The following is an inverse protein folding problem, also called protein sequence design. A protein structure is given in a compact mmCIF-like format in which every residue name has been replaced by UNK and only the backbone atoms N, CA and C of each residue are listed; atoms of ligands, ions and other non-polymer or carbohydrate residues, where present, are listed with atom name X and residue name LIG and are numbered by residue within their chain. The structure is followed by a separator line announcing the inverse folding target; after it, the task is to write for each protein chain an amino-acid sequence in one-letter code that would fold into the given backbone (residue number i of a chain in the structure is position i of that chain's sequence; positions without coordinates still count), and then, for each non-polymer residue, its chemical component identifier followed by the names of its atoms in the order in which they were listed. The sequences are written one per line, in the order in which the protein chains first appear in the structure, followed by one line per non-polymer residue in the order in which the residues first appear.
data_IF_527435616010
#
_entry.id   IF_527435616010
#
_cell.length_a   1.000
_cell.length_b   1.000
_cell.length_c   1.000
_cell.angle_alpha   90.00
_cell.angle_beta   90.00
_cell.angle_gamma   90.00
#
_symmetry.space_group_name_H-M   'P 1'
#
loop_
_entity.id
_entity.type
_entity.pdbx_description
1 polymer ?
#
# COMPACT_ATOMS: atom_id res chain seq x y z
N UNK A 1 27.58 -3.38 -36.42
CA UNK A 1 28.20 -4.30 -35.58
C UNK A 1 28.89 -5.88 -36.88
N UNK A 2 30.15 -6.22 -36.59
CA UNK A 2 31.10 -7.34 -37.23
C UNK A 2 31.17 -8.51 -36.12
N UNK A 3 30.72 -9.65 -36.45
CA UNK A 3 31.03 -10.91 -35.85
C UNK A 3 30.73 -11.20 -34.46
N UNK A 4 29.35 -10.48 -34.12
CA UNK A 4 28.64 -10.08 -32.94
C UNK A 4 29.22 -8.99 -32.15
N UNK A 5 30.05 -8.06 -32.75
CA UNK A 5 30.99 -7.11 -31.86
C UNK A 5 30.32 -5.93 -32.13
N UNK A 6 30.04 -4.44 -31.18
CA UNK A 6 29.71 -3.51 -31.86
C UNK A 6 31.09 -3.03 -31.72
N UNK A 7 30.75 -2.58 -32.94
CA UNK A 7 32.33 -2.19 -33.29
C UNK A 7 32.37 -0.40 -33.57
N UNK A 8 31.28 0.56 -33.91
CA UNK A 8 31.46 1.56 -33.39
C UNK A 8 30.20 2.24 -33.43
N UNK A 9 30.35 3.61 -32.54
CA UNK A 9 28.47 3.89 -32.05
C UNK A 9 29.03 5.76 -32.89
N UNK A 10 27.77 5.84 -33.79
CA UNK A 10 28.18 7.27 -34.46
C UNK A 10 27.08 8.08 -33.82
N UNK A 11 27.53 9.49 -33.43
CA UNK A 11 26.56 10.37 -33.09
C UNK A 11 25.95 11.06 -33.90
N UNK A 12 25.52 12.06 -33.55
CA UNK A 12 24.41 13.30 -34.67
C UNK A 12 25.81 13.52 -35.68
N UNK A 13 24.99 13.19 -36.99
CA UNK A 13 25.58 13.73 -37.97
C UNK A 13 25.67 12.75 -39.73
N UNK A 14 26.31 12.94 -40.56
CA UNK A 14 26.32 12.01 -41.62
C UNK A 14 27.75 11.90 -41.80
N UNK A 15 26.97 10.30 -41.73
CA UNK A 15 28.04 9.12 -41.42
C UNK A 15 28.37 8.16 -42.53
N UNK A 16 29.44 8.23 -43.59
CA UNK A 16 29.61 7.36 -44.52
C UNK A 16 29.79 5.63 -43.69
N UNK A 17 29.18 5.12 -44.01
CA UNK A 17 29.93 3.16 -44.07
C UNK A 17 30.34 3.25 -45.00
N UNK A 18 32.01 2.93 -44.74
CA UNK A 18 32.84 2.23 -45.79
C UNK A 18 32.85 0.76 -44.80
N UNK A 19 31.80 -0.04 -45.45
CA UNK A 19 32.35 -1.79 -45.55
C UNK A 19 33.31 -1.77 -46.62
N UNK A 20 34.66 -1.80 -46.30
CA UNK A 20 35.87 -3.00 -46.86
C UNK A 20 35.27 -3.98 -47.80
N UNK A 21 34.29 -3.70 -48.57
CA UNK A 21 33.50 -4.38 -49.58
C UNK A 21 34.12 -4.04 -50.65
N UNK A 22 35.63 -5.03 -51.04
CA UNK A 22 36.43 -4.41 -52.22
C UNK A 22 36.19 -5.20 -53.28
N UNK A 23 35.04 -4.24 -54.66
CA UNK A 23 34.30 -4.38 -55.20
C UNK A 23 34.31 -5.68 -56.36
N UNK A 24 35.96 -5.94 -56.35
CA UNK A 24 36.18 -6.69 -57.76
C UNK A 24 36.87 -8.84 -56.40
N UNK A 25 37.23 -8.37 -55.15
CA UNK A 25 37.09 -9.73 -54.27
C UNK A 25 35.98 -9.98 -53.95
N UNK A 26 34.98 -9.13 -53.76
CA UNK A 26 33.25 -9.61 -53.17
C UNK A 26 32.69 -10.45 -54.37
N UNK A 27 33.28 -10.39 -55.50
CA UNK A 27 32.23 -10.97 -56.65
C UNK A 27 33.39 -12.33 -56.77
N UNK A 28 34.51 -12.75 -56.64
CA UNK A 28 35.65 -13.64 -56.35
C UNK A 28 35.05 -14.38 -55.28
N UNK A 29 34.93 -13.68 -53.90
CA UNK A 29 34.83 -14.48 -52.61
C UNK A 29 33.31 -14.63 -52.22
N UNK A 30 32.30 -14.05 -52.51
CA UNK A 30 30.84 -14.53 -53.32
C UNK A 30 30.25 -15.66 -53.18
N UNK A 31 31.14 -16.13 -54.88
CA UNK A 31 31.02 -16.61 -55.65
C UNK A 31 30.02 -18.04 -55.39
N UNK A 32 31.08 -18.72 -54.40
CA UNK A 32 30.43 -19.46 -53.54
C UNK A 32 29.52 -19.44 -52.50
N UNK A 33 28.95 -18.34 -52.32
CA UNK A 33 27.78 -17.73 -51.17
C UNK A 33 27.05 -17.27 -52.32
N UNK A 34 26.21 -17.45 -53.10
CA UNK A 34 25.44 -16.73 -54.23
C UNK A 34 25.79 -15.17 -54.69
N UNK A 35 26.38 -14.37 -54.40
CA UNK A 35 26.96 -13.26 -54.54
C UNK A 35 27.03 -12.18 -53.64
N UNK A 36 26.13 -12.55 -52.74
CA UNK A 36 26.13 -11.76 -51.43
C UNK A 36 27.41 -11.51 -50.80
N UNK A 37 27.83 -10.48 -49.91
CA UNK A 37 28.96 -9.81 -49.24
C UNK A 37 29.23 -10.70 -48.25
N UNK A 38 30.67 -11.40 -47.94
CA UNK A 38 30.49 -12.31 -47.13
C UNK A 38 30.65 -11.89 -45.57
N UNK A 39 30.52 -10.15 -45.89
CA UNK A 39 30.63 -9.11 -44.81
C UNK A 39 28.97 -8.53 -44.76
N UNK A 40 28.29 -8.67 -43.97
CA UNK A 40 26.99 -8.64 -43.72
C UNK A 40 26.88 -7.11 -42.84
N UNK A 41 27.12 -5.79 -42.82
CA UNK A 41 27.02 -4.78 -42.06
C UNK A 41 25.11 -4.20 -41.66
N UNK A 42 25.12 -4.41 -40.20
CA UNK A 42 23.81 -4.25 -39.75
C UNK A 42 23.85 -2.52 -39.45
N UNK A 43 22.64 -1.57 -39.43
CA UNK A 43 22.82 -0.45 -38.74
C UNK A 43 21.44 -0.45 -37.77
N UNK A 44 21.45 0.15 -36.84
CA UNK A 44 20.66 0.26 -36.02
C UNK A 44 20.32 1.83 -35.61
N UNK A 45 19.24 2.21 -35.51
CA UNK A 45 18.76 3.72 -35.60
C UNK A 45 17.96 3.83 -34.32
N UNK A 46 18.39 3.99 -33.18
CA UNK A 46 18.15 4.68 -31.96
C UNK A 46 17.94 5.73 -31.21
N UNK A 47 16.61 6.23 -30.88
CA UNK A 47 16.14 7.00 -30.51
C UNK A 47 16.26 7.61 -29.26
N UNK A 48 17.00 8.78 -28.79
CA UNK A 48 17.75 9.02 -27.82
C UNK A 48 17.34 9.74 -26.80
N UNK A 49 15.54 10.78 -27.62
CA UNK A 49 14.73 11.66 -26.84
C UNK A 49 14.08 10.81 -25.46
N UNK A 50 13.64 11.63 -24.55
CA UNK A 50 12.63 10.80 -23.58
C UNK A 50 11.70 10.58 -24.19
N UNK A 51 11.54 9.09 -23.50
CA UNK A 51 9.94 8.61 -23.79
C UNK A 51 9.09 8.79 -22.34
N UNK A 52 8.18 9.59 -22.46
CA UNK A 52 7.31 10.35 -21.47
C UNK A 52 6.21 9.03 -21.33
N UNK A 53 5.73 9.31 -20.25
CA UNK A 53 4.41 8.48 -19.86
C UNK A 53 4.32 6.70 -19.58
N UNK A 54 5.43 6.53 -19.65
CA UNK A 54 5.44 4.78 -19.57
C UNK A 54 5.04 4.17 -18.46
N UNK A 55 3.69 3.09 -18.79
CA UNK A 55 3.23 2.70 -17.37
C UNK A 55 3.93 1.09 -17.07
N UNK A 56 3.94 1.44 -15.68
CA UNK A 56 4.44 0.41 -14.78
C UNK A 56 3.15 0.04 -13.65
N UNK A 57 3.08 -1.27 -13.34
CA UNK A 57 2.50 -1.73 -12.66
C UNK A 57 2.35 -3.48 -12.90
N UNK A 58 1.60 -3.87 -11.17
CA UNK A 58 1.36 -5.45 -11.04
C UNK A 58 0.08 -5.85 -12.14
N UNK A 59 0.55 -6.78 -12.75
CA UNK A 59 -0.12 -7.88 -13.03
C UNK A 59 -1.06 -8.55 -12.63
N UNK A 60 -0.55 -9.13 -12.08
CA UNK A 60 -1.49 -9.73 -10.44
C UNK A 60 -1.04 -9.42 -8.86
N UNK A 61 -1.93 -9.32 -8.34
CA UNK A 61 -1.85 -8.60 -7.39
C UNK A 61 -0.61 -9.01 -6.52
N UNK A 62 0.20 -9.05 -5.54
CA UNK A 62 1.56 -9.37 -4.99
C UNK A 62 0.86 -9.59 -3.36
N UNK A 63 0.94 -10.61 -3.49
CA UNK A 63 0.85 -11.45 -1.61
C UNK A 63 2.06 -10.25 -0.75
N UNK A 64 1.74 -9.88 0.37
CA UNK A 64 2.10 -9.32 1.04
C UNK A 64 1.89 -9.75 2.58
N UNK A 65 2.88 -9.77 3.68
CA UNK A 65 2.60 -10.74 4.92
C UNK A 65 2.34 -9.45 5.95
N UNK A 66 1.09 -9.31 6.43
CA UNK A 66 0.81 -8.02 6.96
C UNK A 66 0.78 -8.26 8.63
N UNK A 67 1.70 -7.42 9.24
CA UNK A 67 1.44 -8.04 10.67
C UNK A 67 0.32 -7.86 11.47
N UNK A 68 -1.08 -7.03 10.91
CA UNK A 68 -1.77 -6.63 11.18
C UNK A 68 -3.00 -7.48 10.75
N UNK A 69 -3.25 -7.58 9.24
CA UNK A 69 -4.23 -8.17 8.38
C UNK A 69 -3.46 -9.74 8.01
N UNK A 70 -2.94 -9.92 8.18
CA UNK A 70 -2.02 -11.77 8.13
C UNK A 70 -1.58 -11.92 6.73
N UNK A 71 -2.28 -11.90 5.84
CA UNK A 71 -2.17 -12.16 4.65
C UNK A 71 -2.95 -10.72 3.56
N UNK A 72 -2.15 -9.75 2.82
CA UNK A 72 -3.31 -9.16 2.14
C UNK A 72 -2.83 -9.05 0.63
N UNK A 73 -3.52 -8.82 -0.28
CA UNK A 73 -2.62 -8.53 -2.01
C UNK A 73 -2.79 -7.20 -2.45
N UNK A 74 -2.04 -6.96 -2.66
CA UNK A 74 -1.40 -5.33 -3.27
C UNK A 74 -1.69 -5.33 -4.55
N UNK A 75 -2.16 -4.37 -5.20
CA UNK A 75 -1.86 -4.12 -6.26
C UNK A 75 -1.19 -2.70 -6.45
N UNK A 76 -0.41 -2.32 -7.46
CA UNK A 76 0.52 -1.03 -7.37
C UNK A 76 0.65 -0.83 -8.56
N UNK A 77 0.89 0.75 -9.72
CA UNK A 77 0.76 1.01 -10.96
C UNK A 77 1.37 2.23 -10.69
N UNK A 78 2.11 2.97 -11.55
CA UNK A 78 2.79 3.91 -11.68
C UNK A 78 3.40 4.65 -13.03
N UNK A 79 3.62 5.70 -13.32
CA UNK A 79 4.70 5.90 -14.62
C UNK A 79 6.11 6.04 -14.22
N UNK A 80 6.92 5.70 -15.29
CA UNK A 80 7.94 6.36 -15.41
C UNK A 80 8.44 6.94 -16.85
N UNK A 81 9.64 7.52 -16.80
CA UNK A 81 10.37 8.48 -18.12
C UNK A 81 11.60 7.84 -17.92
N UNK A 82 11.89 7.59 -19.34
CA UNK A 82 13.30 7.06 -19.54
C UNK A 82 13.86 7.24 -21.07
N UNK A 83 15.25 7.29 -21.39
CA UNK A 83 15.96 7.30 -22.21
C UNK A 83 16.78 6.54 -22.61
N UNK A 84 17.66 6.45 -23.57
CA UNK A 84 18.51 5.42 -23.94
C UNK A 84 19.95 6.19 -23.84
N UNK A 85 20.57 5.71 -22.73
CA UNK A 85 21.36 6.58 -21.96
C UNK A 85 23.00 6.28 -23.39
N UNK A 86 22.97 4.58 -23.33
CA UNK A 86 24.29 3.97 -24.16
C UNK A 86 23.50 2.95 -25.15
N UNK A 87 23.42 3.69 -26.35
CA UNK A 87 23.13 2.84 -27.32
C UNK A 87 23.89 1.36 -27.64
N UNK A 88 24.57 1.52 -27.58
CA UNK A 88 25.99 -0.16 -27.09
C UNK A 88 25.47 -0.77 -26.64
N UNK A 89 25.27 -0.38 -25.29
CA UNK A 89 25.14 -1.39 -24.05
C UNK A 89 23.61 -2.12 -24.32
N UNK A 90 22.43 -1.07 -24.50
CA UNK A 90 21.29 -1.21 -25.28
C UNK A 90 20.92 -2.14 -26.14
N UNK A 91 22.00 -2.16 -27.47
CA UNK A 91 21.77 -3.07 -28.57
C UNK A 91 22.39 -4.57 -28.19
N UNK A 92 23.59 -4.76 -27.33
CA UNK A 92 24.13 -6.19 -26.84
C UNK A 92 23.65 -6.62 -25.18
N UNK A 93 22.47 -6.00 -24.74
CA UNK A 93 21.69 -6.50 -23.51
C UNK A 93 20.10 -6.72 -24.08
N UNK A 94 20.09 -5.77 -24.54
CA UNK A 94 18.29 -5.98 -24.86
C UNK A 94 18.20 -6.31 -26.23
N UNK A 95 18.19 -5.79 -27.20
CA UNK A 95 18.26 -6.28 -28.74
C UNK A 95 18.98 -7.41 -29.13
N UNK A 96 20.26 -7.68 -28.71
CA UNK A 96 20.99 -9.04 -29.28
C UNK A 96 20.91 -9.10 -30.91
N UNK A 97 20.95 -10.57 -31.03
CA UNK A 97 21.36 -11.19 -32.46
C UNK A 97 19.57 -11.25 -32.70
N UNK A 98 18.93 -11.51 -31.72
CA UNK A 98 17.49 -11.99 -31.89
C UNK A 98 16.46 -10.99 -32.98
N UNK A 99 16.92 -10.69 -34.04
CA UNK A 99 15.81 -10.53 -35.02
C UNK A 99 15.11 -9.39 -34.88
N UNK A 100 14.18 -9.37 -33.95
CA UNK A 100 13.04 -8.33 -33.61
C UNK A 100 12.79 -8.10 -32.18
N UNK A 101 13.07 -7.17 -31.26
CA UNK A 101 12.30 -6.64 -30.52
C UNK A 101 11.40 -5.15 -30.71
N UNK A 102 10.18 -5.68 -30.61
CA UNK A 102 9.26 -4.71 -30.68
C UNK A 102 9.39 -3.58 -29.13
N UNK A 103 8.85 -2.26 -29.86
CA UNK A 103 8.96 -1.09 -28.05
C UNK A 103 8.17 -1.83 -27.23
N UNK A 104 7.30 -2.69 -27.42
CA UNK A 104 6.49 -3.46 -26.27
C UNK A 104 6.95 -4.36 -25.60
N UNK A 105 7.88 -5.63 -26.05
CA UNK A 105 8.25 -6.48 -25.29
C UNK A 105 9.64 -5.47 -24.70
N UNK A 106 10.14 -4.70 -24.83
CA UNK A 106 11.16 -3.85 -23.90
C UNK A 106 10.56 -3.13 -22.99
N UNK A 107 9.57 -2.51 -23.26
CA UNK A 107 8.66 -1.99 -22.20
C UNK A 107 7.90 -3.02 -20.98
N UNK A 108 7.76 -4.43 -21.86
CA UNK A 108 7.22 -5.52 -20.93
C UNK A 108 7.79 -5.70 -19.46
N UNK A 109 8.99 -6.11 -20.53
CA UNK A 109 10.82 -6.35 -19.60
C UNK A 109 10.95 -5.37 -18.86
N UNK A 110 11.20 -4.33 -18.65
CA UNK A 110 11.41 -2.73 -17.69
C UNK A 110 10.41 -2.51 -16.71
N UNK A 111 9.39 -3.04 -17.14
CA UNK A 111 7.94 -2.84 -16.35
C UNK A 111 8.34 -4.03 -15.40
N UNK A 112 8.24 -5.40 -15.78
CA UNK A 112 8.63 -6.38 -14.92
C UNK A 112 9.88 -6.11 -13.31
N UNK A 113 10.90 -5.26 -14.26
CA UNK A 113 11.78 -5.11 -13.11
C UNK A 113 11.58 -4.24 -11.95
N UNK A 114 10.75 -2.86 -12.60
CA UNK A 114 10.01 -1.92 -11.39
C UNK A 114 9.35 -2.92 -10.63
N UNK A 115 8.18 -3.63 -10.84
CA UNK A 115 7.49 -4.58 -10.09
C UNK A 115 8.50 -5.16 -9.08
N UNK A 116 9.36 -6.03 -9.86
CA UNK A 116 9.92 -6.77 -8.86
C UNK A 116 10.66 -6.36 -7.89
N UNK A 117 11.65 -5.42 -7.80
CA UNK A 117 11.80 -3.96 -7.31
C UNK A 117 11.07 -3.23 -6.41
N UNK A 118 9.65 -3.15 -6.46
CA UNK A 118 8.92 -3.20 -5.79
C UNK A 118 8.68 -3.71 -4.83
N UNK A 119 8.12 -5.32 -5.15
CA UNK A 119 8.18 -6.38 -4.39
C UNK A 119 9.36 -6.67 -3.51
N UNK A 120 10.54 -6.73 -3.70
CA UNK A 120 11.28 -7.06 -2.54
C UNK A 120 11.05 -5.62 -1.71
N UNK A 121 11.50 -4.21 -1.93
CA UNK A 121 11.35 -2.97 -1.37
C UNK A 121 10.32 -2.94 -0.21
N UNK A 122 9.28 -3.67 -0.63
CA UNK A 122 7.56 -3.86 0.34
C UNK A 122 8.13 -4.90 1.30
N UNK A 123 8.41 -6.03 0.71
CA UNK A 123 8.60 -6.99 1.49
C UNK A 123 9.86 -6.36 2.97
N UNK A 124 10.69 -5.79 2.94
CA UNK A 124 12.01 -5.05 3.24
C UNK A 124 11.39 -4.21 4.65
N UNK A 125 10.73 -3.23 4.22
CA UNK A 125 10.65 -1.85 4.76
C UNK A 125 9.21 -2.09 5.51
N UNK A 126 8.23 -2.76 4.99
CA UNK A 126 6.84 -2.74 4.84
C UNK A 126 6.24 -3.57 5.79
N UNK A 127 5.56 -3.18 7.71
CA UNK A 127 5.66 -4.44 8.26
C UNK A 127 3.71 -4.16 8.05
N UNK A 128 2.95 -2.69 8.16
CA UNK A 128 1.87 -3.18 7.58
C UNK A 128 1.68 -2.09 6.76
N UNK A 129 0.42 -2.18 5.54
CA UNK A 129 -0.39 -1.44 5.28
C UNK A 129 -0.52 -0.19 5.42
N UNK A 130 -1.29 -0.53 6.79
CA UNK A 130 -1.83 0.98 7.65
C UNK A 130 -0.73 2.04 7.53
N UNK A 131 0.74 1.59 7.52
CA UNK A 131 1.84 2.54 7.53
C UNK A 131 2.03 3.22 6.38
N UNK A 132 1.18 2.75 5.27
CA UNK A 132 2.23 2.85 3.51
C UNK A 132 1.86 4.80 3.48
N UNK A 133 1.02 4.94 3.64
CA UNK A 133 1.37 6.45 3.68
C UNK A 133 2.44 7.46 4.30
N UNK A 134 2.36 6.62 5.46
CA UNK A 134 3.45 7.64 5.61
C UNK A 134 5.10 7.20 5.27
N UNK A 135 5.05 5.99 4.76
CA UNK A 135 6.19 5.87 3.55
C UNK A 135 6.63 5.86 2.46
N UNK A 136 5.70 6.48 1.62
CA UNK A 136 5.25 6.67 0.29
C UNK A 136 6.97 7.64 -0.21
N UNK A 137 7.19 8.41 0.19
CA UNK A 137 8.08 9.03 -0.25
C UNK A 137 9.45 8.69 0.16
N UNK A 138 10.31 8.16 1.04
CA UNK A 138 10.82 6.93 1.53
C UNK A 138 10.42 5.52 0.13
N UNK A 139 9.73 5.16 0.12
CA UNK A 139 9.45 4.10 -0.55
C UNK A 139 9.44 4.07 -2.55
N UNK A 140 9.16 5.51 -2.60
CA UNK A 140 9.13 6.07 -3.95
C UNK A 140 10.92 6.90 -3.89
N UNK A 141 11.37 7.14 -3.40
CA UNK A 141 12.93 7.43 -3.43
C UNK A 141 13.96 6.02 -3.49
N UNK A 142 13.37 5.38 -2.41
CA UNK A 142 14.25 4.13 -2.33
C UNK A 142 14.21 2.96 -4.09
N UNK A 143 12.80 2.96 -3.80
CA UNK A 143 12.19 2.44 -5.56
C UNK A 143 13.27 3.04 -6.66
N UNK A 144 12.83 4.47 -7.03
CA UNK A 144 13.46 4.91 -8.34
C UNK A 144 15.15 4.68 -8.13
N UNK A 145 15.96 4.79 -7.09
CA UNK A 145 17.28 4.06 -6.55
C UNK A 145 17.63 2.98 -7.45
N UNK A 146 16.92 2.07 -6.45
CA UNK A 146 16.86 0.54 -7.21
C UNK A 146 16.35 0.22 -8.59
N UNK A 147 15.86 0.97 -9.42
CA UNK A 147 14.89 0.75 -11.02
C UNK A 147 16.78 1.43 -11.59
N UNK A 148 16.90 2.67 -11.15
CA UNK A 148 17.67 3.43 -11.43
C UNK A 148 19.02 2.39 -12.06
N UNK A 149 19.30 1.80 -11.03
CA UNK A 149 20.71 1.13 -11.03
C UNK A 149 20.64 -0.11 -12.18
N UNK A 150 19.32 -0.71 -12.45
CA UNK A 150 19.24 -1.62 -12.89
C UNK A 150 18.92 -1.52 -14.40
N UNK A 151 18.46 0.08 -14.75
CA UNK A 151 17.73 0.18 -15.87
C UNK A 151 19.37 0.76 -16.63
N UNK A 152 20.18 0.73 -15.55
CA UNK A 152 22.07 1.32 -16.40
C UNK A 152 22.49 -0.11 -16.83
N UNK A 153 21.96 -1.32 -16.20
CA UNK A 153 22.91 -2.43 -16.95
C UNK A 153 22.26 -2.42 -18.24
N UNK A 154 21.87 -1.76 -18.70
CA UNK A 154 20.80 -2.23 -19.92
C UNK A 154 21.20 -1.15 -20.87
N UNK A 155 21.78 0.32 -20.28
CA UNK A 155 22.30 1.25 -21.23
C UNK A 155 20.74 2.45 -21.08
N UNK A 156 19.97 2.09 -20.11
CA UNK A 156 18.51 2.85 -19.45
C UNK A 156 18.67 4.05 -18.96
N UNK A 157 18.57 4.61 -19.21
CA UNK A 157 18.64 5.94 -17.84
C UNK A 157 16.93 6.09 -17.52
N UNK A 158 16.62 5.92 -16.01
CA UNK A 158 15.49 6.41 -15.47
C UNK A 158 15.21 7.72 -15.30
N UNK A 159 14.79 8.87 -16.04
CA UNK A 159 14.74 10.00 -15.61
C UNK A 159 14.04 10.37 -14.81
N UNK A 160 12.69 9.86 -14.85
CA UNK A 160 11.47 10.06 -13.36
C UNK A 160 10.69 8.61 -13.44
N UNK A 161 10.21 8.75 -12.09
CA UNK A 161 9.65 7.34 -11.75
C UNK A 161 8.48 7.66 -10.43
N UNK A 162 7.37 7.50 -10.94
CA UNK A 162 6.18 8.14 -9.88
C UNK A 162 5.47 6.80 -9.69
N UNK A 163 5.08 6.95 -8.77
CA UNK A 163 4.14 5.58 -8.05
C UNK A 163 2.63 6.11 -7.90
N UNK A 164 2.19 5.91 -8.86
CA UNK A 164 0.26 6.48 -8.59
C UNK A 164 -0.71 5.96 -7.33
N UNK A 165 -0.56 4.79 -6.95
CA UNK A 165 -1.11 4.13 -6.13
C UNK A 165 -0.74 2.90 -5.83
N UNK A 166 -0.84 2.54 -4.61
CA UNK A 166 -0.62 0.99 -4.44
C UNK A 166 -1.94 0.98 -3.58
N UNK A 167 -2.93 -0.11 -3.90
CA UNK A 167 -4.09 -0.25 -3.61
C UNK A 167 -4.60 -1.85 -3.68
N UNK A 168 -5.16 -1.84 -2.07
CA UNK A 168 -5.56 -3.09 -1.78
C UNK A 168 -7.13 -3.55 -3.02
N UNK A 169 -6.65 -5.00 -3.65
CA UNK A 169 -8.15 -5.39 -3.98
C UNK A 169 -9.66 -4.74 -2.91
N UNK A 170 -10.58 -4.93 -3.54
CA UNK A 170 -11.75 -4.78 -3.08
C UNK A 170 -12.48 -5.97 -1.89
N UNK A 171 -11.86 -6.97 -1.93
CA UNK A 171 -11.82 -8.21 -1.03
C UNK A 171 -11.10 -7.61 0.20
N UNK A 172 -9.82 -7.38 0.26
CA UNK A 172 -9.29 -6.73 1.10
C UNK A 172 -9.94 -5.41 1.76
N UNK A 173 -9.89 -4.54 0.62
CA UNK A 173 -10.79 -3.32 1.27
C UNK A 173 -11.94 -3.52 2.29
N UNK A 174 -12.85 -4.44 1.82
CA UNK A 174 -14.16 -4.94 3.11
C UNK A 174 -13.46 -5.65 4.07
N UNK A 175 -12.34 -6.32 4.28
CA UNK A 175 -12.02 -7.39 5.38
C UNK A 175 -11.19 -5.72 6.28
N UNK A 176 -10.89 -5.02 5.91
CA UNK A 176 -10.07 -3.77 6.71
C UNK A 176 -11.20 -3.15 7.05
N UNK A 177 -11.96 -2.75 6.25
CA UNK A 177 -13.40 -1.99 6.95
C UNK A 177 -14.52 -2.66 7.76
N UNK A 178 -14.71 -4.16 7.57
CA UNK A 178 -15.10 -4.88 8.50
C UNK A 178 -14.11 -4.93 10.21
N UNK A 179 -13.24 -5.56 9.41
CA UNK A 179 -12.24 -5.16 11.04
C UNK A 179 -12.02 -4.16 11.95
N UNK A 180 -11.91 -3.17 10.73
CA UNK A 180 -11.85 -1.23 11.42
C UNK A 180 -13.56 -1.60 12.50
N UNK A 181 -14.22 -1.87 11.89
CA UNK A 181 -15.76 -1.79 12.76
C UNK A 181 -16.05 -2.72 13.76
N UNK A 182 -14.86 -3.77 13.35
CA UNK A 182 -15.05 -4.93 15.10
C UNK A 182 -14.29 -4.22 15.92
N UNK A 183 -12.95 -3.52 15.38
CA UNK A 183 -12.15 -2.73 16.34
C UNK A 183 -12.60 -1.41 17.12
N UNK A 184 -13.54 -0.96 16.15
CA UNK A 184 -14.24 0.64 17.12
C UNK A 184 -15.23 -0.09 17.67
N UNK A 185 -15.80 -1.32 18.27
CA UNK A 185 -17.03 -1.98 18.58
C UNK A 185 -16.56 -2.37 19.49
N UNK A 186 -15.12 -3.24 19.50
CA UNK A 186 -14.78 -3.48 20.87
C UNK A 186 -15.77 -4.75 21.37
N UNK A 187 -16.56 -5.10 21.65
CA UNK A 187 -17.56 -5.84 22.12
C UNK A 187 -18.57 -6.93 21.76
N UNK A 188 -18.50 -8.13 21.67
CA UNK A 188 -18.90 -9.02 20.27
C UNK A 188 -20.00 -8.81 20.60
N UNK A 189 -21.01 -8.43 21.24
CA UNK A 189 -22.66 -7.93 21.95
C UNK A 189 -22.59 -6.80 20.91
N UNK A 190 -21.99 -6.15 20.68
CA UNK A 190 -22.12 -4.68 19.64
C UNK A 190 -21.74 -5.28 18.52
N UNK A 191 -21.11 -6.22 17.88
CA UNK A 191 -21.00 -6.61 16.52
C UNK A 191 -22.25 -7.08 15.97
N UNK A 192 -22.67 -7.97 17.02
CA UNK A 192 -23.82 -8.84 16.65
C UNK A 192 -24.85 -7.99 16.14
N UNK A 193 -25.09 -6.56 17.06
CA UNK A 193 -26.39 -5.47 16.98
C UNK A 193 -26.04 -4.82 15.70
N UNK A 194 -24.46 -4.61 15.10
CA UNK A 194 -24.15 -4.25 14.33
C UNK A 194 -24.28 -4.95 13.26
N UNK A 195 -24.39 -5.98 12.96
CA UNK A 195 -24.18 -7.25 11.79
C UNK A 195 -26.17 -6.97 11.65
N UNK A 196 -26.70 -7.05 12.81
CA UNK A 196 -27.88 -7.11 12.72
C UNK A 196 -28.33 -5.88 12.25
N UNK A 197 -28.11 -4.94 12.48
CA UNK A 197 -28.21 -3.44 12.04
C UNK A 197 -28.26 -3.39 10.61
N UNK A 198 -26.71 -3.71 10.10
CA UNK A 198 -26.45 -3.71 8.75
C UNK A 198 -27.66 -4.31 7.94
N UNK A 199 -27.90 -5.79 8.01
CA UNK A 199 -29.05 -6.65 7.86
C UNK A 199 -30.21 -5.95 7.17
N UNK A 200 -31.03 -5.25 8.53
CA UNK A 200 -31.83 -4.70 8.37
C UNK A 200 -31.71 -3.35 7.21
N UNK A 201 -30.87 -2.72 7.30
CA UNK A 201 -29.94 -1.74 6.82
C UNK A 201 -30.40 -1.87 5.05
N UNK A 202 -29.59 -3.14 4.71
CA UNK A 202 -29.35 -3.96 3.55
C UNK A 202 -30.76 -4.03 2.97
N UNK A 203 -31.54 -5.01 3.51
CA UNK A 203 -32.69 -4.96 3.17
C UNK A 203 -33.75 -3.89 2.96
N UNK A 204 -33.71 -2.89 4.04
CA UNK A 204 -34.52 -1.61 3.64
C UNK A 204 -33.97 -0.84 2.40
N UNK A 205 -32.82 -0.63 2.24
CA UNK A 205 -32.23 -0.37 0.85
C UNK A 205 -32.63 -0.51 -0.22
N UNK A 206 -32.91 -2.08 -0.32
CA UNK A 206 -33.05 -2.78 -1.59
C UNK A 206 -34.62 -3.68 -1.22
N UNK A 207 -35.85 -2.69 -0.93
CA UNK A 207 -37.23 -3.07 -0.56
C UNK A 207 -37.76 -4.06 -1.83
N UNK A 208 -37.18 -4.16 -2.84
CA UNK A 208 -37.54 -4.70 -4.53
C UNK A 208 -36.98 -6.06 -4.70
N UNK A 209 -36.03 -6.61 -4.23
CA UNK A 209 -35.98 -7.93 -3.88
C UNK A 209 -36.28 -8.67 -2.97
N UNK A 210 -36.83 -8.55 -2.25
CA UNK A 210 -37.43 -8.95 -1.26
C UNK A 210 -38.73 -9.88 -1.40
N UNK A 211 -39.19 -9.77 -2.49
CA UNK A 211 -40.04 -10.94 -3.38
C UNK A 211 -39.42 -12.04 -4.19
N UNK A 212 -37.82 -12.28 -3.98
CA UNK A 212 -37.71 -13.47 -4.42
C UNK A 212 -37.39 -14.31 -3.23
N UNK A 213 -37.16 -15.61 -3.34
CA UNK A 213 -37.85 -17.10 -2.60
C UNK A 213 -36.26 -17.04 -1.23
N UNK A 214 -35.22 -16.30 -1.52
CA UNK A 214 -34.25 -16.47 -0.21
C UNK A 214 -34.50 -15.21 0.46
N UNK A 215 -35.01 -14.39 0.47
CA UNK A 215 -35.37 -13.28 1.56
C UNK A 215 -36.35 -13.48 2.77
N UNK A 216 -37.21 -14.69 2.56
CA UNK A 216 -38.13 -15.54 3.21
C UNK A 216 -37.66 -16.46 4.57
N UNK A 217 -36.05 -17.19 4.15
CA UNK A 217 -35.91 -18.08 4.90
C UNK A 217 -35.07 -17.36 6.16
N UNK A 218 -34.54 -16.34 6.02
CA UNK A 218 -33.90 -15.24 6.75
C UNK A 218 -34.85 -14.49 7.74
N UNK A 219 -36.18 -13.78 6.96
CA UNK A 219 -37.08 -12.79 7.46
C UNK A 219 -38.41 -13.74 8.23
N UNK A 220 -38.64 -15.14 7.65
CA UNK A 220 -39.58 -15.94 8.32
C UNK A 220 -38.94 -16.07 9.61
N UNK A 221 -37.40 -16.66 9.87
CA UNK A 221 -36.97 -17.46 10.92
C UNK A 221 -36.84 -16.77 11.95
N UNK A 222 -36.37 -15.18 11.74
CA UNK A 222 -36.35 -14.25 12.57
C UNK A 222 -38.09 -13.33 13.28
N UNK A 223 -38.72 -13.73 12.23
CA UNK A 223 -39.86 -12.87 12.20
C UNK A 223 -41.03 -13.96 13.18
N UNK A 224 -40.90 -15.32 13.20
CA UNK A 224 -41.41 -16.28 13.81
C UNK A 224 -41.03 -16.56 15.49
N UNK A 225 -39.49 -16.16 15.81
CA UNK A 225 -39.01 -16.59 16.86
C UNK A 225 -38.93 -15.36 18.03
N UNK A 226 -39.48 -14.10 17.18
CA UNK A 226 -39.37 -12.96 18.56
C UNK A 226 -40.45 -12.60 19.12
N UNK A 227 -41.59 -13.25 18.65
CA UNK A 227 -43.18 -12.74 19.37
C UNK A 227 -42.85 -13.80 20.76
N UNK A 228 -41.92 -15.27 20.41
CA UNK A 228 -41.99 -15.81 22.43
C UNK A 228 -40.77 -16.12 22.56
N UNK A 229 -40.01 -14.72 22.40
CA UNK A 229 -39.10 -14.45 23.51
C UNK A 229 -39.82 -12.93 24.37
N UNK A 230 -40.14 -12.65 23.27
CA UNK A 230 -41.06 -11.29 24.07
C UNK A 230 -41.92 -11.29 25.38
N UNK A 231 -43.15 -12.92 25.06
CA UNK A 231 -43.86 -13.18 25.94
C UNK A 231 -43.28 -13.59 27.00
N UNK A 232 -42.28 -14.43 26.97
CA UNK A 232 -41.20 -14.94 27.72
C UNK A 232 -40.56 -13.52 28.76
N UNK A 233 -40.47 -12.68 28.16
CA UNK A 233 -39.83 -11.78 28.89
C UNK A 233 -40.89 -10.56 30.19
N UNK A 234 -42.12 -10.78 29.11
CA UNK A 234 -42.95 -10.28 30.08
C UNK A 234 -43.88 -10.92 31.00
N UNK A 235 -43.76 -11.81 30.97
CA UNK A 235 -44.39 -12.76 31.86
C UNK A 235 -44.05 -13.07 33.24
N UNK A 236 -42.38 -12.48 33.67
CA UNK A 236 -41.65 -12.23 34.75
C UNK A 236 -41.45 -10.91 35.79
N UNK A 237 -42.69 -10.33 35.41
CA UNK A 237 -43.24 -8.66 35.96
C UNK A 237 -44.09 -9.09 37.01
N UNK A 238 -45.15 -10.27 36.93
CA UNK A 238 -45.97 -10.45 37.82
C UNK A 238 -45.67 -11.35 39.30
N UNK A 239 -45.37 -10.69 39.84
CA UNK A 239 -45.02 -11.79 41.24
C UNK A 239 -44.11 -11.30 42.18
N UNK A 240 -44.54 -10.35 43.40
CA UNK A 240 -44.23 -9.89 44.53
C UNK A 240 -44.84 -8.47 44.99
N UNK A 241 -46.03 -8.75 45.70
CA UNK A 241 -45.65 -8.06 46.52
C UNK A 241 -46.02 -7.64 48.17
N UNK A 242 -44.92 -7.57 49.14
CA UNK A 242 -45.35 -7.32 50.50
C UNK A 242 -44.32 -6.57 50.94
N UNK A 243 -44.32 -5.48 52.24
CA UNK A 243 -44.81 -4.36 52.35
C UNK A 243 -43.57 -3.61 53.25
N UNK A 244 -44.13 -1.94 52.66
CA UNK A 244 -43.20 -1.29 53.49
C UNK A 244 -42.85 -1.50 55.49
N UNK A 245 -41.53 -0.43 55.80
CA UNK A 245 -40.89 -0.69 56.98
C UNK A 245 -40.62 0.71 57.31
N UNK A 246 -40.41 1.52 57.85
CA UNK A 246 -40.00 3.67 58.10
C UNK A 246 -38.54 3.38 58.52
N UNK A 247 -37.57 4.09 58.17
CA UNK A 247 -36.29 4.66 58.15
C UNK A 247 -35.22 5.07 57.37
N UNK A 248 -35.61 7.12 57.49
CA UNK A 248 -34.33 7.93 57.68
C UNK A 248 -33.10 7.74 56.76
N UNK A 249 -32.40 9.23 56.37
CA UNK A 249 -32.33 9.75 55.50
C UNK A 249 -30.87 9.33 54.37
N UNK A 250 -30.76 9.69 53.42
CA UNK A 250 -29.74 9.76 52.34
C UNK A 250 -28.59 10.46 52.83
N UNK A 251 -27.11 9.58 52.25
CA UNK A 251 -26.24 11.05 52.22
C UNK A 251 -26.16 10.77 50.63
N UNK A 252 -25.47 12.37 50.38
CA UNK A 252 -25.61 13.28 48.71
C UNK A 252 -24.93 12.18 47.53
N UNK A 253 -25.35 12.03 46.84
CA UNK A 253 -24.56 11.23 45.51
C UNK A 253 -22.88 12.49 44.97
N UNK A 254 -21.93 11.48 45.78
CA UNK A 254 -20.87 12.37 45.41
C UNK A 254 -20.50 12.43 43.36
N UNK A 255 -20.50 13.67 42.89
CA UNK A 255 -20.12 13.25 41.32
C UNK A 255 -18.91 12.98 41.14
N UNK A 256 -18.97 12.53 39.96
CA UNK A 256 -17.51 11.80 39.68
C UNK A 256 -16.32 13.27 39.24
N UNK A 257 -16.32 13.96 39.94
CA UNK A 257 -14.99 14.94 39.69
C UNK A 257 -14.19 14.68 38.63
N UNK A 258 -14.24 15.01 37.49
CA UNK A 258 -12.98 15.28 36.47
C UNK A 258 -11.70 15.31 37.37
N UNK A 259 -10.94 14.30 37.30
CA UNK A 259 -9.32 14.51 38.25
C UNK A 259 -8.10 15.14 37.10
N UNK A 260 -8.43 16.36 36.96
CA UNK A 260 -7.50 17.54 36.30
C UNK A 260 -6.28 17.78 37.11
N UNK A 261 -5.49 18.12 35.55
CA UNK A 261 -4.27 18.52 36.12
C UNK A 261 -3.87 20.02 35.82
N UNK A 262 -3.52 20.65 37.15
CA UNK A 262 -3.02 21.87 36.58
C UNK A 262 -1.74 22.37 36.11
N UNK A 263 -1.61 23.37 35.41
CA UNK A 263 0.05 23.74 35.80
C UNK A 263 0.47 24.12 37.15
N UNK A 264 1.89 23.76 37.44
CA UNK A 264 2.79 23.65 38.55
C UNK A 264 2.52 22.23 39.37
N UNK A 265 1.48 21.71 38.83
CA UNK A 265 2.27 20.17 39.57
C UNK A 265 3.40 19.53 39.56
N UNK A 266 4.03 18.84 40.26
CA UNK A 266 5.42 18.01 40.46
C UNK A 266 4.88 16.60 39.84
N UNK A 267 6.01 15.96 39.37
CA UNK A 267 6.67 14.43 38.86
C UNK A 267 5.54 13.94 39.80
N UNK A 268 5.67 13.91 41.13
CA UNK A 268 5.36 13.23 41.90
C UNK A 268 3.39 12.89 42.16
N UNK A 269 3.29 14.33 42.27
CA UNK A 269 1.54 15.00 42.43
C UNK A 269 1.09 14.03 40.67
N UNK A 270 1.37 14.36 39.70
CA UNK A 270 1.09 13.50 38.36
C UNK A 270 1.10 11.90 38.54
N UNK A 271 1.92 11.04 38.84
CA UNK A 271 1.93 10.03 39.24
C UNK A 271 0.90 9.79 40.49
N UNK A 272 0.82 10.07 41.13
CA UNK A 272 0.01 10.22 42.26
C UNK A 272 -1.48 10.00 41.48
N UNK A 273 -1.42 10.76 40.61
CA UNK A 273 -3.44 10.85 40.34
C UNK A 273 -3.55 10.26 39.08
N UNK A 274 -2.58 9.80 38.30
CA UNK A 274 -2.59 8.82 36.82
C UNK A 274 -1.74 7.97 36.99
N UNK A 275 -1.09 7.51 37.62
CA UNK A 275 -0.26 6.02 37.84
C UNK A 275 0.81 6.10 36.79
N UNK A 276 2.02 5.41 36.52
CA UNK A 276 2.78 5.99 35.48
C UNK A 276 2.52 5.80 34.40
N UNK A 277 3.26 6.44 33.74
CA UNK A 277 2.87 7.36 31.85
C UNK A 277 3.65 5.90 31.12
N UNK A 278 2.26 5.99 29.97
CA UNK A 278 2.79 4.82 28.79
C UNK A 278 4.15 5.14 27.90
N UNK A 279 4.63 6.66 27.93
CA UNK A 279 5.90 7.06 27.38
C UNK A 279 6.26 8.16 27.89
N UNK A 280 7.55 8.07 28.30
CA UNK A 280 8.27 9.06 28.80
C UNK A 280 9.55 9.48 27.65
N UNK A 281 9.40 11.01 27.63
CA UNK A 281 10.83 11.68 26.81
C UNK A 281 11.42 12.94 27.84
N UNK A 282 12.48 12.90 28.04
CA UNK A 282 12.91 14.12 28.39
C UNK A 282 14.46 14.25 27.64
N UNK A 283 14.09 15.63 27.66
CA UNK A 283 14.94 16.67 26.76
C UNK A 283 15.20 17.70 27.62
N UNK A 284 16.49 18.05 28.35
CA UNK A 284 17.54 18.95 29.15
C UNK A 284 15.76 18.61 30.27
N UNK A 285 15.78 20.36 30.53
CA UNK A 285 15.16 20.58 31.57
C UNK A 285 13.30 19.98 31.53
N UNK A 286 13.11 19.65 30.27
CA UNK A 286 11.95 19.41 29.46
C UNK A 286 11.66 17.96 29.50
N UNK A 287 10.32 17.53 30.42
CA UNK A 287 9.83 16.36 30.35
C UNK A 287 8.59 16.11 29.40
N UNK A 288 8.45 14.94 28.58
CA UNK A 288 7.30 15.27 28.11
C UNK A 288 6.85 13.25 28.50
N UNK A 289 5.35 13.75 29.26
CA UNK A 289 4.93 12.34 29.43
C UNK A 289 3.71 11.94 29.00
N UNK A 290 3.04 10.82 28.13
CA UNK A 290 1.97 10.40 28.06
C UNK A 290 1.21 9.76 28.41
N UNK A 291 -0.10 9.41 28.60
CA UNK A 291 -0.95 8.57 29.08
C UNK A 291 -2.11 8.19 27.99
N UNK A 292 -3.23 7.71 28.42
CA UNK A 292 -4.41 6.77 27.47
C UNK A 292 -4.96 8.10 26.61
N UNK A 293 -4.96 8.85 27.37
CA UNK A 293 -6.01 10.11 26.56
C UNK A 293 -5.64 11.71 26.92
N UNK A 294 -3.97 11.63 27.28
CA UNK A 294 -3.58 12.99 27.38
C UNK A 294 -2.10 13.05 27.53
N UNK A 295 -1.36 14.14 27.34
CA UNK A 295 0.20 14.32 27.50
C UNK A 295 0.20 15.40 28.18
N UNK A 296 1.09 15.12 29.01
CA UNK A 296 1.88 16.19 30.02
C UNK A 296 2.98 16.87 29.91
N UNK A 297 3.39 17.63 29.45
CA UNK A 297 4.66 18.63 29.08
C UNK A 297 5.24 19.11 30.61
N UNK A 298 6.50 18.82 30.92
CA UNK A 298 6.90 19.76 32.24
C UNK A 298 8.06 20.60 31.89
N UNK A 299 8.45 21.45 32.24
CA UNK A 299 9.91 22.30 32.63
C UNK A 299 10.10 22.73 33.58
N UNK A 300 11.41 22.17 33.91
CA UNK A 300 12.10 22.55 35.46
C UNK A 300 11.43 21.39 36.60
N UNK A 301 10.75 20.49 36.18
CA UNK A 301 10.13 19.40 36.75
C UNK A 301 8.25 19.77 37.68
N UNK A 302 8.17 20.82 36.96
CA UNK A 302 6.55 20.99 36.90
C UNK A 302 5.46 21.49 35.77
N UNK A 303 4.49 20.90 35.55
CA UNK A 303 3.64 20.89 34.54
C UNK A 303 3.15 22.30 34.01
N UNK A 304 3.37 22.09 32.92
CA UNK A 304 3.41 23.60 31.95
C UNK A 304 2.45 23.66 31.15
N UNK A 305 2.16 22.40 30.33
CA UNK A 305 0.81 22.52 29.15
C UNK A 305 0.48 20.81 29.69
N UNK A 306 -0.69 20.58 29.38
CA UNK A 306 -1.74 19.59 29.43
C UNK A 306 -2.65 19.16 28.30
N UNK A 307 -2.46 18.52 27.36
CA UNK A 307 -2.99 18.03 26.26
C UNK A 307 -3.81 16.76 26.13
N UNK A 308 -5.30 16.87 25.50
CA UNK A 308 -6.06 15.73 25.84
C UNK A 308 -6.39 15.28 24.17
#
# INVERSE_FOLDING_TARGET
FRDGKALDTFTSGRHTLTTMNIPLLGKLIGMPFGGESPFPAQVYFISRQTFTDMKWGTKEPITFRDAELTMVRLRAFGRFSMRVADPGIFLMQLVGTRGAYTTGSIEDFLRDVCVARLNDLLGETLKTILDLPRYYDELAGALKGRVADDFGKYGVELVDFLIGAITPPEEVQKMIDERASMGAIGDMNRYMAFKAARAVEAAATNPGETGSTAGLGLGAGIGMMMPQMIAQAMGSAAGAARPAGPGAPAPPAAGGGRKEIAPGMSFDQVRGIFGNPTGEVVFGNKARWSFADMTVVFEDGKVTEVKF
#
